data_IF_891606752580
#
_entry.id   IF_891606752580
#
_cell.length_a   1.000
_cell.length_b   1.000
_cell.length_c   1.000
_cell.angle_alpha   90.00
_cell.angle_beta   90.00
_cell.angle_gamma   90.00
#
_symmetry.space_group_name_H-M   'P 1'
#
loop_
_entity.id
_entity.type
_entity.pdbx_description
1 polymer ?
#
# COMPACT_ATOMS: atom_id res chain seq x y z
N UNK A 1 18.34 17.60 -6.97
CA UNK A 1 16.76 17.80 -6.58
C UNK A 1 16.23 16.90 -6.75
N UNK A 2 15.27 16.44 -5.78
CA UNK A 2 14.42 14.80 -6.07
C UNK A 2 13.15 15.51 -6.87
N UNK A 3 13.19 14.69 -7.64
CA UNK A 3 12.22 15.21 -8.63
C UNK A 3 10.61 14.78 -7.97
N UNK A 4 9.65 15.30 -8.32
CA UNK A 4 8.06 15.17 -7.81
C UNK A 4 7.84 14.30 -8.29
N UNK A 5 7.50 13.35 -6.51
CA UNK A 5 7.34 11.86 -7.33
C UNK A 5 5.77 11.98 -8.29
N UNK A 6 5.83 11.14 -9.18
CA UNK A 6 4.43 11.34 -9.85
C UNK A 6 3.07 10.60 -9.73
N UNK A 7 1.64 10.67 -9.84
CA UNK A 7 0.79 9.84 -9.28
C UNK A 7 1.10 8.32 -9.52
N UNK A 8 1.53 8.65 -11.00
CA UNK A 8 1.56 7.24 -11.41
C UNK A 8 2.94 5.84 -10.36
N UNK A 9 3.97 6.77 -10.05
CA UNK A 9 4.96 6.17 -8.93
C UNK A 9 4.23 5.60 -7.90
N UNK A 10 3.51 6.77 -7.57
CA UNK A 10 2.54 6.18 -6.24
C UNK A 10 1.73 5.13 -5.93
N UNK A 11 1.12 5.08 -7.77
CA UNK A 11 0.27 3.83 -7.28
C UNK A 11 0.90 2.59 -8.05
N UNK A 12 2.18 2.71 -8.41
CA UNK A 12 3.28 1.69 -8.46
C UNK A 12 3.39 0.94 -7.53
N UNK A 13 4.02 2.04 -6.36
CA UNK A 13 4.95 1.49 -5.43
C UNK A 13 3.08 1.02 -4.68
N UNK A 14 2.16 1.90 -4.00
CA UNK A 14 1.33 1.17 -3.02
C UNK A 14 0.85 -0.44 -3.87
N UNK A 15 0.80 -0.46 -5.19
CA UNK A 15 0.28 -1.78 -5.34
C UNK A 15 1.39 -2.98 -5.14
N UNK A 16 2.73 -1.97 -5.33
CA UNK A 16 3.78 -3.00 -4.84
C UNK A 16 3.94 -3.59 -3.30
N UNK A 17 3.50 -2.82 -2.48
CA UNK A 17 3.19 -2.75 -0.77
C UNK A 17 2.14 -4.19 -0.95
N UNK A 18 0.65 -4.01 -1.37
CA UNK A 18 -0.60 -4.43 -1.62
C UNK A 18 0.28 -6.04 -1.44
N UNK A 19 1.06 -6.25 -2.87
CA UNK A 19 1.42 -7.37 -3.44
C UNK A 19 2.26 -8.16 -2.29
N UNK A 20 3.21 -7.63 -1.69
CA UNK A 20 4.08 -8.19 -0.60
C UNK A 20 3.17 -8.37 0.67
N UNK A 21 2.24 -7.95 1.03
CA UNK A 21 0.90 -8.41 2.01
C UNK A 21 0.16 -9.44 2.00
N UNK A 22 0.11 -9.54 0.69
CA UNK A 22 -1.03 -10.83 -0.19
C UNK A 22 0.11 -12.17 -0.26
N UNK A 23 1.05 -12.20 -1.06
CA UNK A 23 1.72 -12.98 -1.56
C UNK A 23 2.29 -13.45 0.19
N UNK A 24 2.31 -13.40 0.76
CA UNK A 24 3.06 -13.31 2.10
C UNK A 24 2.64 -13.95 3.35
N UNK A 25 1.12 -13.67 3.00
CA UNK A 25 -0.08 -14.15 3.95
C UNK A 25 -1.10 -14.54 3.53
N UNK A 26 -2.23 -15.41 3.79
CA UNK A 26 -3.40 -15.48 3.81
C UNK A 26 -4.59 -14.56 4.47
N UNK A 27 -3.92 -13.61 4.75
CA UNK A 27 -4.81 -12.56 5.48
C UNK A 27 -3.33 -11.50 5.62
N UNK A 28 -3.86 -10.13 4.50
CA UNK A 28 -3.14 -8.86 4.86
C UNK A 28 -2.77 -8.26 5.85
N UNK A 29 -3.56 -8.32 7.19
CA UNK A 29 -3.27 -7.88 8.23
C UNK A 29 -2.74 -8.95 9.38
N UNK A 30 -2.01 -10.13 8.78
CA UNK A 30 -1.08 -10.75 9.90
C UNK A 30 0.51 -10.25 9.54
N UNK A 31 0.95 -10.08 11.00
CA UNK A 31 1.96 -10.15 11.20
C UNK A 31 3.18 -10.74 10.54
N UNK A 32 4.41 -10.65 9.46
CA UNK A 32 4.74 -11.17 8.75
C UNK A 32 4.91 -10.90 6.94
N UNK A 33 3.97 -10.11 7.00
CA UNK A 33 3.39 -9.94 5.08
C UNK A 33 4.57 -8.39 4.94
N UNK A 34 5.01 -7.75 5.96
CA UNK A 34 6.12 -6.96 5.44
C UNK A 34 6.95 -6.87 7.39
N UNK A 35 8.11 -6.09 7.08
CA UNK A 35 9.12 -5.95 8.18
C UNK A 35 8.44 -5.01 9.61
N UNK A 36 7.16 -4.19 9.11
CA UNK A 36 6.73 -2.93 9.45
C UNK A 36 5.36 -3.68 10.23
N UNK A 37 4.65 -4.87 9.67
CA UNK A 37 3.76 -5.03 10.33
C UNK A 37 3.75 -5.78 11.87
N UNK A 38 3.08 -5.22 12.92
CA UNK A 38 2.37 -5.66 14.01
C UNK A 38 1.35 -6.26 14.55
N UNK A 39 1.35 -6.58 15.45
CA UNK A 39 -0.48 -6.85 15.89
C UNK A 39 -1.38 -5.79 16.12
N UNK A 40 -0.82 -4.27 15.85
CA UNK A 40 -1.66 -3.60 15.64
C UNK A 40 -1.92 -2.69 14.27
N UNK A 41 -1.37 -3.48 13.71
CA UNK A 41 -1.16 -2.86 12.02
C UNK A 41 -0.20 -2.75 11.42
N UNK A 42 -0.34 -2.23 10.13
CA UNK A 42 0.96 -1.86 9.07
C UNK A 42 0.77 -0.29 8.43
N UNK A 43 1.48 0.46 9.26
CA UNK A 43 1.19 1.78 8.22
C UNK A 43 1.66 1.82 6.69
N UNK A 44 2.47 1.09 6.03
CA UNK A 44 2.94 0.65 5.01
C UNK A 44 1.56 0.17 4.12
N UNK A 45 0.95 -0.58 4.73
CA UNK A 45 -0.50 -1.39 3.98
C UNK A 45 -1.22 -0.31 4.70
N UNK A 46 -1.96 0.25 5.37
CA UNK A 46 -2.44 1.29 5.33
C UNK A 46 -2.31 2.58 4.15
N UNK A 47 -1.09 3.04 4.17
CA UNK A 47 -0.34 3.94 3.13
C UNK A 47 -1.08 3.54 2.06
N UNK A 48 -1.20 2.14 1.29
CA UNK A 48 -1.27 1.79 0.44
C UNK A 48 -2.57 1.79 -0.21
N UNK A 49 -3.46 1.16 0.63
CA UNK A 49 -4.99 1.11 0.88
C UNK A 49 -5.52 2.89 0.45
N UNK A 50 -4.73 3.68 1.24
CA UNK A 50 -5.25 5.04 1.00
C UNK A 50 -5.17 5.43 0.06
N UNK A 51 -3.69 5.74 -0.92
CA UNK A 51 -3.49 5.46 -2.18
C UNK A 51 -4.29 5.58 -3.37
N UNK A 52 -4.75 4.12 -3.28
CA UNK A 52 -5.49 3.06 -3.86
C UNK A 52 -7.02 3.52 -3.99
N UNK A 53 -7.48 3.54 -2.71
CA UNK A 53 -8.74 4.67 -2.49
C UNK A 53 -9.13 5.63 -2.79
N UNK A 54 -8.07 7.03 -2.87
CA UNK A 54 -7.97 8.02 -3.37
C UNK A 54 -7.80 8.02 -4.42
N UNK A 55 -7.61 7.19 -5.82
CA UNK A 55 -7.12 7.23 -7.07
C UNK A 55 -8.61 6.64 -7.37
N UNK A 56 -9.09 5.46 -6.75
CA UNK A 56 -10.29 4.98 -7.14
C UNK A 56 -12.02 5.91 -6.77
N UNK A 57 -11.20 7.02 -6.20
CA UNK A 57 -12.12 8.60 -5.64
C UNK A 57 -12.16 9.05 -6.85
N UNK A 58 -11.05 9.57 -7.25
CA UNK A 58 -10.76 10.14 -8.56
C UNK A 58 -11.41 9.76 -9.66
N UNK A 59 -11.30 8.76 -9.76
CA UNK A 59 -11.40 8.08 -11.29
C UNK A 59 -13.19 7.36 -11.53
N UNK A 60 -13.86 7.31 -10.50
CA UNK A 60 -15.15 7.12 -10.02
C UNK A 60 -16.45 8.08 -9.39
N UNK A 61 -15.95 9.36 -9.06
CA UNK A 61 -16.28 10.28 -8.43
C UNK A 61 -16.42 11.43 -9.08
#
# INVERSE_FOLDING_TARGET
>A
MDEPVTLAELIWAANRTMDMHWTRSPNPWQPGGCWQCTEDGCPQLEWAQTVLADVRNQLLG
#
